data_IF_521278785197
#
_entry.id   IF_521278785197
#
_cell.length_a   1.000
_cell.length_b   1.000
_cell.length_c   1.000
_cell.angle_alpha   90.00
_cell.angle_beta   90.00
_cell.angle_gamma   90.00
#
_symmetry.space_group_name_H-M   'P 1'
#
loop_
_entity.id
_entity.type
_entity.pdbx_description
1 polymer ?
#
# COMPACT_ATOMS: atom_id res chain seq x y z
N UNK A 1 26.98 -8.72 -19.94
CA UNK A 1 26.45 -9.49 -18.97
C UNK A 1 25.85 -10.97 -19.44
N UNK A 2 26.61 -11.88 -18.96
CA UNK A 2 25.52 -13.14 -19.61
C UNK A 2 25.37 -14.22 -18.43
N UNK A 3 24.24 -14.86 -18.44
CA UNK A 3 23.90 -15.13 -17.10
C UNK A 3 23.06 -14.71 -16.07
N UNK A 4 22.45 -15.37 -15.28
CA UNK A 4 21.89 -15.38 -14.45
C UNK A 4 22.49 -14.49 -13.09
N UNK A 5 21.54 -13.41 -12.53
CA UNK A 5 22.29 -12.27 -11.45
C UNK A 5 21.38 -12.68 -10.58
N UNK A 6 21.77 -12.00 -9.14
CA UNK A 6 20.43 -11.41 -8.66
C UNK A 6 20.58 -10.38 -8.54
N UNK A 7 19.60 -9.18 -8.07
CA UNK A 7 19.05 -7.68 -7.98
C UNK A 7 18.97 -7.00 -6.79
N UNK A 8 18.90 -5.87 -7.13
CA UNK A 8 18.27 -5.17 -6.04
C UNK A 8 17.49 -4.35 -6.94
N UNK A 9 16.08 -3.87 -6.75
CA UNK A 9 15.41 -3.27 -7.63
C UNK A 9 14.41 -2.22 -6.94
N UNK A 10 14.22 -0.91 -7.45
CA UNK A 10 13.66 0.24 -7.42
C UNK A 10 13.13 0.92 -7.94
N UNK A 11 11.66 1.29 -7.93
CA UNK A 11 11.14 1.85 -9.33
C UNK A 11 11.26 3.56 -8.40
N UNK A 12 11.10 3.49 -7.03
CA UNK A 12 11.34 4.98 -6.93
C UNK A 12 12.69 5.85 -7.24
N UNK A 13 13.43 4.86 -7.48
CA UNK A 13 15.15 5.51 -7.81
C UNK A 13 15.17 5.46 -9.56
N UNK A 14 14.44 4.41 -9.79
CA UNK A 14 14.85 4.17 -10.94
C UNK A 14 15.72 3.27 -11.26
N UNK A 15 16.63 2.95 -10.26
CA UNK A 15 17.61 1.85 -10.43
C UNK A 15 17.60 0.10 -10.29
N UNK A 16 18.12 -0.23 -10.84
CA UNK A 16 19.02 -1.63 -10.63
C UNK A 16 20.18 -2.07 -10.30
N UNK A 17 20.43 -2.55 -8.65
CA UNK A 17 21.72 -3.11 -8.71
C UNK A 17 21.52 -4.22 -8.83
N UNK A 18 22.87 -4.81 -9.40
CA UNK A 18 22.99 -6.58 -10.18
C UNK A 18 24.36 -6.70 -9.52
N UNK A 19 23.97 -7.94 -8.68
CA UNK A 19 25.43 -8.89 -7.78
C UNK A 19 25.45 -9.93 -8.89
N UNK A 20 27.22 -9.66 -8.94
CA UNK A 20 27.42 -11.38 -9.80
C UNK A 20 28.69 -11.36 -9.63
N UNK A 21 29.63 -12.91 -9.84
CA UNK A 21 30.67 -12.84 -9.08
C UNK A 21 31.94 -12.20 -10.02
N UNK A 22 31.79 -11.01 -10.90
CA UNK A 22 32.89 -10.09 -11.17
C UNK A 22 32.56 -8.70 -10.28
N UNK A 23 31.43 -8.90 -9.55
CA UNK A 23 31.48 -7.39 -9.12
C UNK A 23 29.68 -7.17 -8.59
N UNK A 24 29.71 -5.56 -8.96
CA UNK A 24 28.46 -4.86 -8.96
C UNK A 24 28.08 -3.95 -10.01
N UNK A 25 27.36 -4.03 -10.12
CA UNK A 25 26.22 -2.82 -11.82
C UNK A 25 25.15 -2.36 -11.13
N UNK A 26 24.84 -1.72 -12.40
CA UNK A 26 23.45 -1.43 -11.84
C UNK A 26 23.16 -0.32 -13.53
N UNK A 27 21.51 -1.24 -13.59
CA UNK A 27 20.59 -0.80 -14.67
C UNK A 27 19.98 0.15 -14.47
N UNK A 28 19.63 1.43 -15.20
CA UNK A 28 18.48 2.37 -15.02
C UNK A 28 17.61 2.59 -15.99
N UNK A 29 16.44 2.85 -15.22
CA UNK A 29 15.37 3.10 -16.35
C UNK A 29 15.40 3.90 -17.53
N UNK A 30 14.51 3.45 -18.66
CA UNK A 30 14.45 3.68 -19.68
C UNK A 30 16.20 3.35 -20.39
N UNK A 31 16.62 3.16 -19.87
CA UNK A 31 18.18 2.32 -21.11
C UNK A 31 18.24 1.72 -21.24
N UNK A 32 17.38 0.30 -20.88
CA UNK A 32 17.31 -1.25 -21.32
C UNK A 32 18.19 -1.70 -20.29
N UNK A 33 19.14 -2.42 -21.17
CA UNK A 33 19.74 -3.47 -20.54
C UNK A 33 20.92 -2.91 -20.72
N UNK A 34 21.29 -1.63 -20.76
CA UNK A 34 22.65 -0.89 -20.78
C UNK A 34 23.38 -1.08 -18.99
N UNK A 35 24.03 -2.01 -18.92
CA UNK A 35 24.99 -2.27 -17.76
C UNK A 35 26.07 -1.24 -17.58
N UNK A 36 26.29 -0.52 -15.97
CA UNK A 36 26.93 0.16 -15.67
C UNK A 36 27.66 -0.53 -14.62
N UNK A 37 29.57 -0.52 -14.63
CA UNK A 37 30.00 -0.56 -13.58
C UNK A 37 29.96 -0.03 -12.29
N UNK A 38 29.50 -0.74 -11.47
CA UNK A 38 29.51 0.27 -9.76
C UNK A 38 30.69 -0.20 -8.75
N UNK A 39 31.03 0.70 -7.84
CA UNK A 39 31.73 0.26 -6.68
C UNK A 39 30.63 0.17 -5.44
N UNK A 40 30.52 -0.70 -4.49
CA UNK A 40 30.02 -1.08 -3.28
C UNK A 40 30.13 0.15 -2.57
N UNK A 41 29.91 1.20 -2.83
CA UNK A 41 29.92 3.12 -2.21
C UNK A 41 28.79 3.41 -3.03
N UNK A 42 28.94 3.44 -4.76
CA UNK A 42 28.23 4.19 -5.29
C UNK A 42 26.63 3.13 -5.20
N UNK A 43 27.10 1.90 -5.12
CA UNK A 43 25.39 1.46 -4.79
C UNK A 43 24.33 2.19 -3.84
N UNK A 44 24.98 2.17 -2.70
CA UNK A 44 24.01 3.06 -1.44
C UNK A 44 23.57 4.36 -2.08
N UNK A 45 24.54 5.14 -2.56
CA UNK A 45 23.85 6.51 -3.23
C UNK A 45 22.90 5.99 -4.30
N UNK A 46 22.94 5.46 -4.97
CA UNK A 46 22.00 5.30 -6.06
C UNK A 46 21.05 4.79 -5.72
N UNK A 47 20.58 3.91 -4.39
CA UNK A 47 19.41 3.74 -3.89
C UNK A 47 18.90 4.72 -2.81
N UNK A 48 19.66 5.38 -2.64
CA UNK A 48 19.12 6.77 -1.51
C UNK A 48 18.43 6.06 0.04
N UNK A 49 17.49 6.74 -0.10
CA UNK A 49 16.86 6.57 0.71
C UNK A 49 15.15 5.68 0.20
N UNK A 50 15.30 4.67 -0.77
CA UNK A 50 14.22 4.58 -1.81
C UNK A 50 13.92 3.21 -0.50
N UNK A 51 12.02 3.35 -0.53
CA UNK A 51 11.65 2.32 0.54
C UNK A 51 10.84 1.14 -0.49
N UNK A 52 11.42 1.19 -1.26
CA UNK A 52 10.52 0.09 -2.72
C UNK A 52 11.30 -0.79 -2.61
N UNK A 53 12.30 -1.24 -2.03
CA UNK A 53 13.72 -2.46 -2.64
C UNK A 53 12.48 -4.00 -3.17
N UNK A 54 13.20 -4.21 -3.58
CA UNK A 54 12.98 -5.60 -4.23
C UNK A 54 13.77 -6.81 -4.60
N UNK A 55 14.38 -7.96 -3.83
CA UNK A 55 15.03 -8.77 -4.30
C UNK A 55 14.66 -9.66 -5.34
N UNK A 56 15.59 -9.87 -6.39
CA UNK A 56 15.65 -10.94 -7.41
C UNK A 56 16.42 -11.84 -7.56
N UNK A 57 16.30 -13.06 -7.42
CA UNK A 57 17.50 -14.20 -7.04
C UNK A 57 17.43 -14.87 -8.51
N UNK A 58 18.91 -15.13 -8.88
CA UNK A 58 18.68 -16.08 -10.44
C UNK A 58 18.30 -16.12 -11.20
N UNK A 59 18.16 -14.40 -11.93
CA UNK A 59 17.33 -13.49 -12.77
C UNK A 59 18.15 -13.88 -13.83
N UNK A 60 17.60 -13.82 -15.10
CA UNK A 60 18.17 -13.25 -15.96
C UNK A 60 18.53 -11.79 -16.28
N UNK A 61 18.99 -10.59 -16.95
CA UNK A 61 19.45 -9.59 -17.27
C UNK A 61 18.06 -8.85 -17.81
N UNK A 62 17.53 -9.20 -18.63
CA UNK A 62 16.19 -8.81 -19.44
C UNK A 62 15.16 -9.02 -18.38
N UNK A 63 15.14 -10.19 -17.66
CA UNK A 63 14.40 -10.00 -16.33
C UNK A 63 14.27 -8.90 -15.86
N UNK A 64 15.57 -8.20 -14.89
CA UNK A 64 15.66 -7.28 -13.59
C UNK A 64 15.32 -5.99 -14.78
N UNK A 65 15.53 -5.80 -16.29
CA UNK A 65 15.35 -4.43 -16.96
C UNK A 65 13.99 -4.57 -17.02
N UNK A 66 13.08 -5.58 -17.58
CA UNK A 66 11.38 -5.39 -17.28
C UNK A 66 11.12 -5.31 -16.55
N UNK A 67 11.23 -5.65 -15.04
CA UNK A 67 11.10 -5.70 -13.51
C UNK A 67 11.29 -4.17 -12.97
N UNK A 68 12.52 -4.17 -13.40
CA UNK A 68 12.98 -2.35 -13.02
C UNK A 68 11.76 -1.23 -14.04
N UNK A 69 11.55 -1.59 -15.28
CA UNK A 69 10.73 -1.12 -15.88
C UNK A 69 9.07 -0.87 -15.24
N UNK A 70 8.72 -2.42 -14.82
CA UNK A 70 7.25 -1.97 -14.38
C UNK A 70 7.66 -1.65 -13.02
N UNK A 71 8.53 -1.53 -12.14
CA UNK A 71 8.61 -0.54 -10.90
C UNK A 71 8.69 0.73 -10.54
N UNK A 72 9.12 0.91 -11.84
CA UNK A 72 9.41 2.35 -12.37
C UNK A 72 7.78 3.07 -12.52
N UNK A 73 7.53 2.46 -13.58
CA UNK A 73 5.66 2.34 -14.17
C UNK A 73 4.66 2.82 -13.04
N UNK A 74 5.18 1.51 -12.17
CA UNK A 74 3.88 1.29 -10.56
C UNK A 74 4.20 3.00 -9.89
N UNK A 75 5.30 3.48 -10.06
CA UNK A 75 5.68 4.49 -9.00
C UNK A 75 5.46 6.06 -9.65
N UNK A 76 5.40 6.11 -10.81
CA UNK A 76 5.26 7.31 -11.59
C UNK A 76 3.32 6.77 -11.55
N UNK A 77 2.74 5.93 -12.11
CA UNK A 77 1.19 5.90 -11.90
C UNK A 77 0.72 6.73 -10.76
N UNK A 78 1.74 6.19 -9.30
CA UNK A 78 0.92 6.64 -7.92
C UNK A 78 1.67 8.23 -7.89
N UNK A 79 2.28 8.44 -8.16
CA UNK A 79 2.62 9.78 -8.02
C UNK A 79 1.68 10.82 -8.83
N UNK A 80 1.17 10.43 -10.52
CA UNK A 80 0.22 10.85 -11.10
C UNK A 80 -1.03 11.04 -10.73
N UNK A 81 -1.22 9.83 -9.90
CA UNK A 81 -2.85 9.40 -9.11
C UNK A 81 -2.74 10.70 -7.81
N UNK A 82 -1.46 10.62 -7.62
CA UNK A 82 -1.81 11.42 -6.33
C UNK A 82 -1.72 13.38 -6.77
N UNK A 83 -1.37 13.50 -8.04
CA UNK A 83 -1.21 14.81 -8.20
C UNK A 83 -2.75 15.26 -9.19
N UNK A 84 -2.91 13.79 -9.82
CA UNK A 84 -4.57 13.63 -10.25
C UNK A 84 -5.48 14.00 -9.12
N UNK A 85 -5.48 14.15 -7.67
CA UNK A 85 -5.97 13.94 -6.96
C UNK A 85 -6.11 15.68 -5.78
N UNK A 86 -4.94 16.44 -6.80
CA UNK A 86 -4.47 17.28 -5.43
C UNK A 86 -5.39 18.71 -6.03
N UNK A 87 -5.91 19.28 -5.20
CA UNK A 87 -7.16 20.03 -5.88
C UNK A 87 -6.26 21.70 -5.61
N UNK A 88 -5.36 21.91 -5.20
CA UNK A 88 -4.33 22.99 -5.39
C UNK A 88 -4.07 22.95 -7.13
N UNK A 89 -3.48 21.87 -8.09
CA UNK A 89 -2.72 22.28 -8.65
C UNK A 89 -3.76 22.35 -10.07
N UNK A 90 -3.26 22.99 -11.32
CA UNK A 90 -4.26 23.99 -12.64
C UNK A 90 -4.88 22.71 -12.60
N UNK A 91 -6.14 23.33 -13.84
CA UNK A 91 -7.19 22.35 -14.07
C UNK A 91 -5.97 21.46 -15.18
N UNK A 92 -5.51 22.30 -16.15
CA UNK A 92 -4.30 21.94 -17.29
C UNK A 92 -3.45 20.66 -17.01
N UNK A 93 -2.77 21.15 -15.47
CA UNK A 93 -2.01 19.60 -15.24
C UNK A 93 -2.65 18.71 -14.28
N UNK A 94 -3.75 18.69 -14.29
CA UNK A 94 -4.53 17.71 -13.65
C UNK A 94 -5.05 16.73 -15.08
N UNK A 95 -5.75 17.74 -16.02
CA UNK A 95 -5.85 16.96 -17.48
C UNK A 95 -4.61 16.14 -17.86
N UNK A 96 -3.71 16.72 -17.49
CA UNK A 96 -2.08 15.87 -18.54
C UNK A 96 -2.12 14.88 -17.04
N UNK A 97 -2.16 14.84 -16.24
CA UNK A 97 -2.17 13.63 -15.24
C UNK A 97 -3.47 12.73 -15.48
N UNK A 98 -4.33 13.18 -16.01
CA UNK A 98 -5.59 12.25 -15.79
C UNK A 98 -4.97 11.33 -17.67
N UNK A 99 -4.36 11.55 -18.48
CA UNK A 99 -3.83 11.28 -19.35
C UNK A 99 -3.14 10.78 -19.43
N UNK A 100 -1.81 11.07 -18.89
CA UNK A 100 -0.59 10.05 -18.10
C UNK A 100 -1.10 8.72 -17.55
N UNK A 101 -1.68 9.12 -16.50
CA UNK A 101 -2.69 7.64 -15.51
C UNK A 101 -3.24 6.72 -16.48
N UNK A 102 -3.86 7.36 -17.77
CA UNK A 102 -4.57 6.15 -18.91
C UNK A 102 -3.74 6.03 -19.54
N UNK A 103 -2.61 6.02 -19.81
CA UNK A 103 -1.58 5.71 -20.50
C UNK A 103 -0.61 4.26 -19.77
N UNK A 104 -0.26 4.53 -18.71
CA UNK A 104 0.23 4.05 -17.46
C UNK A 104 -0.56 3.16 -17.13
N UNK A 105 -2.05 3.02 -16.94
CA UNK A 105 -2.94 2.12 -16.32
C UNK A 105 -3.26 1.17 -17.92
N UNK A 106 -2.82 1.17 -19.17
CA UNK A 106 -2.98 0.33 -20.11
C UNK A 106 -2.42 -1.34 -19.26
N UNK A 107 -0.99 -1.12 -18.70
CA UNK A 107 -0.81 -2.35 -17.81
C UNK A 107 -1.39 -2.76 -17.10
N UNK A 108 -2.04 -3.70 -16.56
CA UNK A 108 -3.22 -4.15 -15.22
C UNK A 108 -2.08 -4.27 -14.00
N UNK A 109 -0.83 -4.34 -13.96
CA UNK A 109 0.10 -4.95 -13.13
C UNK A 109 0.07 -3.41 -12.17
N UNK A 110 0.26 -2.23 -13.47
CA UNK A 110 -0.02 -0.99 -12.66
C UNK A 110 -1.06 -0.51 -12.15
N UNK A 111 -2.19 -0.80 -12.84
CA UNK A 111 -3.22 -0.66 -12.27
C UNK A 111 -3.55 -1.41 -10.67
N UNK A 112 -3.27 -2.70 -10.59
CA UNK A 112 -3.43 -2.95 -9.53
C UNK A 112 -2.23 -2.69 -8.59
N UNK A 113 -1.06 -2.35 -8.88
CA UNK A 113 -0.31 -1.73 -7.47
C UNK A 113 -0.96 -0.36 -7.02
N UNK A 114 -1.42 0.98 -8.33
CA UNK A 114 -2.08 1.96 -7.96
C UNK A 114 -3.40 1.74 -6.66
N UNK A 115 -4.02 0.61 -7.02
CA UNK A 115 -5.28 0.56 -5.95
C UNK A 115 -4.74 -0.49 -4.61
N UNK A 116 -3.45 -1.17 -4.82
CA UNK A 116 -2.63 -1.86 -3.90
C UNK A 116 -2.89 -0.88 -2.46
N UNK A 117 -2.33 0.14 -3.01
CA UNK A 117 -1.25 1.71 -2.50
C UNK A 117 -2.84 2.70 -1.67
N UNK A 118 -3.26 3.18 -2.76
CA UNK A 118 -4.59 3.63 -2.58
C UNK A 118 -5.98 3.36 -1.75
N UNK A 119 -5.59 1.93 -1.64
CA UNK A 119 -7.25 1.10 -0.84
C UNK A 119 -6.58 0.68 0.11
N UNK A 120 -5.30 1.10 0.70
CA UNK A 120 -4.44 0.68 1.83
C UNK A 120 -5.21 1.80 3.05
N UNK A 121 -5.84 2.95 3.26
CA UNK A 121 -5.90 4.16 3.48
C UNK A 121 -7.30 5.06 3.00
N UNK A 122 -8.39 5.03 3.50
CA UNK A 122 -9.29 5.72 3.27
C UNK A 122 -8.70 7.43 2.44
N UNK A 123 -9.42 7.80 1.41
CA UNK A 123 -8.70 9.35 0.88
C UNK A 123 -8.73 10.58 2.42
N UNK A 124 -7.64 10.88 2.36
CA UNK A 124 -7.73 12.48 3.30
C UNK A 124 -8.74 13.46 2.96
N UNK A 125 -9.34 14.50 3.83
CA UNK A 125 -10.52 15.08 3.01
C UNK A 125 -10.26 16.36 2.59
N UNK A 126 -8.63 16.44 2.06
CA UNK A 126 -8.57 17.63 0.81
C UNK A 126 -8.49 16.91 0.01
N UNK A 127 -8.02 15.24 -0.69
CA UNK A 127 -8.38 14.76 -1.62
C UNK A 127 -9.44 15.07 -2.76
N UNK A 128 -9.00 15.69 -3.70
CA UNK A 128 -10.65 16.02 -4.40
C UNK A 128 -10.90 15.58 -5.89
N UNK A 129 -11.69 14.20 -5.31
CA UNK A 129 -12.35 13.23 -6.28
C UNK A 129 -13.18 14.19 -7.09
N UNK A 130 -14.19 15.31 -6.66
CA UNK A 130 -14.87 15.84 -8.21
C UNK A 130 -14.04 16.73 -8.88
N UNK A 131 -12.86 17.36 -8.69
CA UNK A 131 -11.66 18.17 -9.65
C UNK A 131 -11.46 16.63 -10.55
N UNK A 132 -10.79 15.72 -9.77
CA UNK A 132 -10.11 14.48 -10.35
C UNK A 132 -11.08 14.11 -11.77
N UNK A 133 -12.53 14.12 -11.35
CA UNK A 133 -13.32 13.66 -12.40
C UNK A 133 -13.51 14.50 -13.30
N UNK A 134 -13.44 16.06 -13.08
CA UNK A 134 -13.63 16.66 -13.89
C UNK A 134 -12.45 17.36 -15.16
N UNK A 135 -11.48 16.70 -14.56
CA UNK A 135 -10.12 16.44 -15.27
C UNK A 135 -9.80 15.04 -16.85
N UNK A 136 -10.85 14.61 -16.18
CA UNK A 136 -11.39 12.86 -16.69
C UNK A 136 -12.03 13.56 -18.77
N UNK A 137 -11.29 13.42 -19.48
CA UNK A 137 -11.79 13.46 -21.22
C UNK A 137 -12.44 12.22 -21.38
N UNK A 138 -12.61 11.92 -22.88
CA UNK A 138 -13.34 11.13 -23.56
C UNK A 138 -12.31 9.88 -23.81
N UNK A 139 -10.70 10.23 -23.76
CA UNK A 139 -9.67 9.32 -23.89
C UNK A 139 -9.09 8.45 -22.69
N UNK A 140 -9.95 9.02 -21.68
CA UNK A 140 -8.87 8.88 -20.05
C UNK A 140 -10.52 7.85 -19.08
N UNK A 141 -11.00 7.37 -19.95
CA UNK A 141 -12.01 6.44 -19.77
C UNK A 141 -11.83 5.27 -18.48
N UNK A 142 -10.33 5.11 -18.82
CA UNK A 142 -9.79 4.14 -17.85
C UNK A 142 -9.42 4.71 -16.69
N UNK A 143 -8.83 5.41 -16.40
CA UNK A 143 -8.80 6.48 -15.36
C UNK A 143 -9.92 7.05 -14.58
N UNK A 144 -11.08 7.42 -15.39
CA UNK A 144 -12.54 7.83 -14.71
C UNK A 144 -13.13 6.50 -14.42
N UNK A 145 -12.88 5.52 -14.83
CA UNK A 145 -13.44 4.09 -14.11
C UNK A 145 -12.20 3.77 -12.83
N UNK A 146 -11.19 3.89 -13.00
CA UNK A 146 -10.31 3.70 -11.34
C UNK A 146 -11.23 4.81 -10.48
N UNK A 147 -11.13 6.14 -11.25
CA UNK A 147 -11.33 7.21 -9.63
C UNK A 147 -12.92 7.06 -9.35
N UNK A 148 -14.02 6.20 -10.23
CA UNK A 148 -15.03 5.81 -9.64
C UNK A 148 -15.38 4.72 -8.85
N UNK A 149 -14.09 3.74 -9.12
CA UNK A 149 -13.97 2.64 -8.27
C UNK A 149 -13.74 3.15 -7.10
N UNK A 150 -12.83 3.80 -6.68
CA UNK A 150 -11.92 4.56 -5.23
C UNK A 150 -13.16 4.92 -4.82
N UNK A 151 -14.15 5.80 -5.47
CA UNK A 151 -15.11 6.51 -4.97
C UNK A 151 -16.01 5.87 -4.05
N UNK A 152 -16.40 4.76 -5.12
CA UNK A 152 -17.19 3.77 -4.32
C UNK A 152 -17.24 3.24 -3.55
N UNK A 153 -15.57 2.79 -3.49
CA UNK A 153 -14.62 1.80 -1.97
C UNK A 153 -14.68 2.48 -0.92
N UNK A 154 -14.47 3.63 -0.58
CA UNK A 154 -14.29 4.72 0.35
C UNK A 154 -14.78 3.83 1.78
N UNK A 155 -16.03 3.39 1.68
CA UNK A 155 -16.90 2.91 3.08
C UNK A 155 -15.81 1.39 2.94
N UNK A 156 -16.09 0.89 2.66
CA UNK A 156 -14.80 -0.34 2.47
C UNK A 156 -13.51 -0.43 2.93
N UNK A 157 -13.23 0.89 2.36
CA UNK A 157 -11.63 0.94 2.25
C UNK A 157 -11.41 1.20 3.72
N UNK A 158 -12.30 2.28 4.47
CA UNK A 158 -12.42 2.88 5.55
C UNK A 158 -12.59 1.53 6.79
N UNK A 159 -14.02 1.13 6.49
CA UNK A 159 -13.78 -0.36 7.21
C UNK A 159 -12.33 -1.56 7.34
N UNK A 160 -12.10 -1.65 6.21
CA UNK A 160 -10.77 -2.55 6.08
C UNK A 160 -9.44 -1.36 6.83
N UNK A 161 -9.21 -0.66 6.90
CA UNK A 161 -8.62 0.60 7.33
C UNK A 161 -8.65 0.20 9.21
N UNK A 162 -10.12 0.63 9.10
CA UNK A 162 -10.36 0.57 10.82
C UNK A 162 -10.08 -1.09 11.36
N UNK A 163 -10.33 -1.96 10.92
CA UNK A 163 -10.27 -3.47 10.98
C UNK A 163 -8.37 -3.46 11.37
N UNK A 164 -7.49 -3.28 10.60
CA UNK A 164 -6.23 -3.16 10.87
C UNK A 164 -5.98 -2.44 11.75
N UNK A 165 -6.16 -0.65 12.22
CA UNK A 165 -6.29 0.18 13.24
C UNK A 165 -6.62 -0.65 14.15
N UNK A 166 -7.30 -2.20 14.81
CA UNK A 166 -7.88 -2.47 15.99
C UNK A 166 -7.19 -3.78 16.20
N UNK A 167 -6.32 -4.25 15.46
CA UNK A 167 -5.11 -5.26 15.78
C UNK A 167 -4.20 -4.81 17.13
N UNK A 168 -4.45 -5.12 18.08
CA UNK A 168 -3.43 -5.00 19.45
C UNK A 168 -1.91 -4.72 18.78
N UNK A 169 -1.15 -3.69 19.14
CA UNK A 169 0.11 -3.42 19.15
C UNK A 169 1.03 -4.25 19.70
N UNK A 170 0.65 -5.44 20.79
CA UNK A 170 0.99 -6.25 21.52
C UNK A 170 1.31 -7.77 20.49
N UNK A 171 0.67 -7.49 19.70
CA UNK A 171 0.49 -8.73 18.12
C UNK A 171 2.12 -8.67 17.18
N UNK A 172 2.11 -7.43 16.84
CA UNK A 172 3.32 -6.73 16.51
C UNK A 172 4.30 -6.38 17.29
N UNK A 173 4.21 -6.67 18.55
CA UNK A 173 5.48 -6.06 19.72
C UNK A 173 5.23 -4.45 19.49
N UNK A 174 5.78 -3.55 18.42
CA UNK A 174 5.85 -2.37 18.43
C UNK A 174 5.03 -1.79 17.39
N UNK A 175 4.93 -0.54 17.09
CA UNK A 175 4.08 0.28 15.60
C UNK A 175 5.27 0.31 15.29
N UNK A 176 6.92 0.69 14.99
CA UNK A 176 7.47 0.26 13.42
C UNK A 176 7.45 -1.12 13.23
N UNK A 177 7.00 -2.34 13.45
CA UNK A 177 6.98 -3.77 13.47
C UNK A 177 5.61 -3.42 12.37
N UNK A 178 4.98 -3.03 13.04
CA UNK A 178 3.28 -2.89 12.41
C UNK A 178 3.67 -2.14 11.23
N UNK A 179 3.93 -1.01 11.13
CA UNK A 179 4.49 -0.06 10.23
C UNK A 179 4.85 -1.04 8.79
N UNK A 180 6.24 -2.23 9.60
CA UNK A 180 6.80 -2.81 8.34
C UNK A 180 5.80 -3.81 7.51
N UNK A 181 5.09 -4.31 8.74
CA UNK A 181 4.18 -5.29 8.49
C UNK A 181 3.04 -5.22 7.26
N UNK A 182 2.60 -4.15 8.07
CA UNK A 182 1.73 -2.84 6.62
C UNK A 182 2.30 -2.72 5.63
N UNK A 183 3.41 -2.15 5.36
CA UNK A 183 4.18 -2.05 4.35
C UNK A 183 4.33 -3.02 2.94
N UNK A 184 4.52 -4.57 3.89
CA UNK A 184 4.59 -5.93 3.16
C UNK A 184 2.76 -5.92 2.98
N UNK A 185 1.98 -6.25 3.21
CA UNK A 185 0.67 -6.22 3.30
C UNK A 185 -0.07 -5.20 2.20
N UNK A 186 0.35 -4.04 2.09
CA UNK A 186 0.05 -3.05 1.03
C UNK A 186 0.91 -3.55 -0.29
N UNK A 187 2.19 -3.86 0.01
CA UNK A 187 2.94 -4.35 -1.55
C UNK A 187 2.33 -5.93 -2.04
N UNK A 188 1.22 -6.54 -1.67
CA UNK A 188 1.37 -7.82 -1.86
C UNK A 188 -0.02 -7.59 -1.82
N UNK A 189 -0.41 -6.42 -1.67
CA UNK A 189 -2.52 -6.00 -1.98
C UNK A 189 -3.27 -6.68 -1.21
N UNK A 190 -2.65 -7.29 -0.40
CA UNK A 190 -3.79 -8.03 1.01
C UNK A 190 -5.02 -6.73 1.49
N UNK A 191 -4.77 -5.49 1.15
CA UNK A 191 -5.73 -4.53 1.62
C UNK A 191 -6.65 -4.65 0.57
N UNK A 192 -6.01 -4.55 -1.01
CA UNK A 192 -7.11 -3.96 -1.30
C UNK A 192 -7.58 -5.09 -1.89
N UNK A 193 -7.10 -6.61 -2.15
CA UNK A 193 -8.19 -8.00 -1.99
C UNK A 193 -8.91 -7.87 -0.84
N UNK A 194 -9.11 -7.27 0.42
CA UNK A 194 -9.68 -7.10 1.12
C UNK A 194 -11.23 -6.12 0.95
N UNK A 195 -10.62 -5.25 0.36
CA UNK A 195 -11.63 -3.78 0.33
C UNK A 195 -12.75 -4.16 -0.98
N UNK A 196 -11.87 -5.49 -2.15
CA UNK A 196 -12.33 -5.95 -3.25
C UNK A 196 -13.86 -7.34 -2.83
N UNK A 197 -13.62 -7.51 -1.52
CA UNK A 197 -14.55 -8.54 -0.82
C UNK A 197 -15.87 -7.87 -0.18
N UNK A 198 -16.47 -8.78 -0.41
CA UNK A 198 -17.75 -7.78 0.47
C UNK A 198 -18.30 -9.11 1.51
N UNK A 199 -17.99 -10.51 1.56
CA UNK A 199 -18.31 -11.33 2.25
C UNK A 199 -17.41 -11.66 3.49
N UNK A 200 -18.06 -11.95 4.45
CA UNK A 200 -16.75 -12.98 5.88
C UNK A 200 -16.56 -14.17 5.23
N UNK A 201 -16.61 -15.00 4.50
CA UNK A 201 -16.56 -16.20 4.47
C UNK A 201 -15.16 -16.01 2.87
N UNK A 202 -15.32 -14.91 2.46
CA UNK A 202 -14.47 -14.58 1.02
C UNK A 202 -12.86 -14.22 2.15
N UNK A 203 -13.31 -13.22 2.97
CA UNK A 203 -12.55 -12.63 3.60
C UNK A 203 -11.37 -13.37 4.77
N UNK A 204 -12.14 -14.66 5.01
CA UNK A 204 -11.37 -15.61 6.22
C UNK A 204 -10.57 -16.57 5.25
N UNK A 205 -11.17 -16.70 3.98
CA UNK A 205 -10.15 -17.98 2.54
C UNK A 205 -9.21 -16.82 2.48
N UNK A 206 -9.54 -15.94 2.25
CA UNK A 206 -8.11 -14.85 1.46
C UNK A 206 -7.23 -15.05 2.85
N UNK A 207 -7.88 -14.60 3.83
CA UNK A 207 -6.79 -15.02 4.75
C UNK A 207 -5.93 -16.29 4.94
N UNK A 208 -6.31 -17.43 4.83
CA UNK A 208 -5.90 -18.38 4.71
C UNK A 208 -5.06 -18.74 3.67
N UNK A 209 -5.03 -18.12 2.84
CA UNK A 209 -4.53 -18.33 1.84
C UNK A 209 -2.77 -17.46 1.46
N UNK A 210 -3.22 -16.23 2.22
CA UNK A 210 -2.06 -15.69 2.68
C UNK A 210 -1.32 -16.40 3.86
N UNK A 211 -1.64 -16.34 4.44
CA UNK A 211 -0.98 -17.68 5.67
C UNK A 211 -0.03 -18.63 5.03
N UNK A 212 -0.30 -19.24 3.90
CA UNK A 212 0.68 -19.96 3.27
C UNK A 212 1.83 -19.53 2.19
N UNK A 213 1.62 -18.24 1.99
CA UNK A 213 2.20 -17.64 0.72
C UNK A 213 2.89 -16.10 0.83
N UNK A 214 2.82 -15.62 2.43
CA UNK A 214 3.28 -14.32 2.40
C UNK A 214 4.22 -14.30 3.66
N UNK A 215 5.26 -12.95 4.04
CA UNK A 215 6.14 -13.51 4.81
C UNK A 215 5.13 -12.66 6.58
N UNK A 216 3.76 -12.13 6.40
CA UNK A 216 2.90 -11.97 7.26
C UNK A 216 2.81 -13.38 8.27
N UNK A 217 3.12 -12.76 9.53
CA UNK A 217 3.13 -13.55 10.98
C UNK A 217 1.48 -14.05 10.69
N UNK A 218 1.68 -14.99 10.87
CA UNK A 218 -0.03 -16.40 10.99
C UNK A 218 -0.70 -15.12 12.04
N UNK A 219 -0.21 -15.22 13.10
CA UNK A 219 -1.06 -14.42 14.11
C UNK A 219 -1.55 -13.24 14.06
N UNK A 220 -1.15 -12.16 13.39
CA UNK A 220 -1.86 -11.12 12.95
C UNK A 220 -2.84 -11.35 12.25
N UNK A 221 -2.64 -11.96 10.89
CA UNK A 221 -3.72 -12.41 10.08
C UNK A 221 -4.28 -13.10 10.70
N UNK A 222 -5.07 -14.20 11.63
CA UNK A 222 -5.91 -14.40 12.37
C UNK A 222 -6.68 -13.20 13.30
N UNK A 223 -6.20 -12.34 13.46
CA UNK A 223 -6.25 -10.97 15.03
C UNK A 223 -6.98 -10.21 13.61
N UNK A 224 -6.39 -9.90 12.42
CA UNK A 224 -7.11 -9.06 11.53
C UNK A 224 -8.37 -9.53 11.13
N UNK A 225 -8.86 -10.91 11.08
CA UNK A 225 -9.52 -11.75 10.55
C UNK A 225 -11.09 -11.31 11.64
N UNK A 226 -10.49 -12.12 13.14
CA UNK A 226 -11.37 -11.54 14.40
C UNK A 226 -12.22 -9.71 14.26
N UNK A 227 -11.21 -8.95 13.78
CA UNK A 227 -11.73 -7.69 13.98
C UNK A 227 -12.88 -7.22 12.67
N UNK A 228 -12.98 -7.80 11.75
CA UNK A 228 -14.09 -7.77 11.21
C UNK A 228 -15.28 -8.04 11.23
N UNK A 229 -15.07 -8.66 12.42
CA UNK A 229 -17.01 -8.99 13.40
C UNK A 229 -16.72 -8.75 14.38
N UNK A 230 -16.36 -7.25 15.24
CA UNK A 230 -17.02 -7.55 16.31
C UNK A 230 -16.82 -5.85 16.43
N UNK A 231 -17.78 -4.91 16.94
CA UNK A 231 -17.76 -3.36 16.96
C UNK A 231 -16.47 -3.53 18.32
N UNK A 232 -16.03 -2.08 18.45
CA UNK A 232 -14.66 -1.71 19.41
C UNK A 232 -15.48 -1.83 20.12
N UNK A 233 -15.05 -2.95 21.59
CA UNK A 233 -15.30 -2.79 22.90
C UNK A 233 -15.11 -1.49 23.62
N UNK A 234 -15.55 -1.67 24.53
CA UNK A 234 -15.66 -0.01 25.11
C UNK A 234 -13.70 -0.32 25.60
N UNK A 235 -13.28 -1.30 26.17
CA UNK A 235 -11.92 -1.65 26.16
C UNK A 235 -10.81 -1.28 25.39
N UNK A 236 -11.64 -1.34 23.89
CA UNK A 236 -10.71 -0.97 23.08
C UNK A 236 -10.60 0.67 23.12
N UNK A 237 -11.31 1.08 23.08
CA UNK A 237 -11.55 2.87 22.91
C UNK A 237 -11.03 3.88 24.08
N UNK A 238 -10.58 2.94 25.48
CA UNK A 238 -10.24 3.91 26.19
C UNK A 238 -8.87 3.49 26.94
N UNK A 239 -8.66 4.24 27.96
CA UNK A 239 -7.32 3.92 28.33
C UNK A 239 -7.85 3.03 29.04
N UNK A 240 -7.50 1.79 30.05
CA UNK A 240 -7.51 1.37 30.98
C UNK A 240 -8.30 2.30 32.46
N UNK A 241 -7.20 2.67 32.48
CA UNK A 241 -7.66 3.65 33.48
C UNK A 241 -8.71 5.01 34.09
N UNK A 242 -8.92 5.24 32.58
CA UNK A 242 -10.29 6.33 32.12
C UNK A 242 -11.77 4.88 32.43
N UNK A 243 -11.37 4.20 32.46
CA UNK A 243 -12.85 2.91 31.86
C UNK A 243 -12.62 2.61 33.95
N UNK A 244 -12.14 2.67 34.41
CA UNK A 244 -11.72 2.50 35.50
C UNK A 244 -12.44 2.98 36.46
N UNK A 245 -12.14 4.56 36.00
CA UNK A 245 -12.67 5.95 36.50
C UNK A 245 -14.53 6.07 35.95
N UNK A 246 -14.71 5.66 34.87
CA UNK A 246 -15.65 5.60 34.43
C UNK A 246 -16.68 4.82 35.28
N UNK A 247 -16.81 3.48 35.33
CA UNK A 247 -17.14 2.47 36.51
C UNK A 247 -16.83 2.90 37.16
N UNK A 248 -15.94 3.67 38.33
CA UNK A 248 -16.56 3.67 39.31
C UNK A 248 -17.37 4.99 39.81
N UNK A 249 -17.17 5.96 38.64
CA UNK A 249 -18.76 6.89 38.45
C UNK A 249 -20.04 6.62 38.72
N UNK A 250 -19.76 5.06 37.89
CA UNK A 250 -21.63 4.70 37.76
C UNK A 250 -21.96 3.67 38.41
N UNK A 251 -20.72 3.49 39.38
CA UNK A 251 -21.81 2.50 40.57
C UNK A 251 -21.70 3.77 41.84
N UNK A 252 -20.92 4.80 41.88
CA UNK A 252 -21.52 6.42 42.79
C UNK A 252 -23.20 6.56 42.63
N UNK A 253 -22.74 6.49 41.33
CA UNK A 253 -24.67 7.13 40.82
C UNK A 253 -25.50 6.15 40.87
N UNK A 254 -26.17 4.65 40.93
CA UNK A 254 -26.77 3.33 41.49
C UNK A 254 -26.34 3.64 42.71
N UNK A 255 -25.36 3.26 43.67
CA UNK A 255 -25.52 3.49 44.97
C UNK A 255 -26.44 4.84 45.36
N UNK A 256 -26.18 5.87 44.81
CA UNK A 256 -27.04 7.15 45.71
C UNK A 256 -28.59 7.44 45.05
N UNK A 257 -28.92 6.24 43.95
CA UNK A 257 -30.43 5.99 43.90
C UNK A 257 -30.71 5.01 44.40
N UNK A 258 -30.52 4.17 45.69
CA UNK A 258 -31.19 3.27 46.34
C UNK A 258 -31.12 3.70 47.68
N UNK A 259 -30.71 4.92 48.38
CA UNK A 259 -30.34 5.71 49.43
C UNK A 259 -31.69 6.88 49.67
N UNK A 260 -32.49 7.53 48.40
CA UNK A 260 -33.19 8.36 48.76
C UNK A 260 -34.91 7.36 48.40
#
# INVERSE_FOLDING_TARGET
MTGKVNAIVSGQSGVAILAHAEGLASLHAGRGTEVVRRSPSEARFLLGDALDLQALENVELEEVSRQLALATAQMDALHVALLLLDGSLSADTRQEAAAELQELMEDEAVTVFVESVLFAHPLPADADLPGAFAACSQETEQTRRFLQRLTYLQDQITAVHRSWERIPISVFGTEEARGSVRSVAVREGLFRNLVLRTNRAAIEKLLATFQHRSEINHEILIEWGVTFGNPPSLDDLLDKKVIEELKAQAQLAQGRKMAG
#
